data_IF_690087034785
#
_entry.id   IF_690087034785
#
_cell.length_a   1.000
_cell.length_b   1.000
_cell.length_c   1.000
_cell.angle_alpha   90.00
_cell.angle_beta   90.00
_cell.angle_gamma   90.00
#
_symmetry.space_group_name_H-M   'P 1'
#
loop_
_entity.id
_entity.type
_entity.pdbx_description
1 polymer ?
#
# COMPACT_ATOMS: atom_id res chain seq x y z
N UNK A 1 8.19 -2.63 -22.14
CA UNK A 1 8.36 -2.15 -20.67
C UNK A 1 8.07 -2.83 -19.37
N UNK A 2 8.88 -3.04 -18.41
CA UNK A 2 8.83 -4.27 -17.69
C UNK A 2 7.84 -3.47 -16.46
N UNK A 3 6.77 -3.93 -16.43
CA UNK A 3 5.65 -3.32 -15.15
C UNK A 3 6.50 -3.70 -13.74
N UNK A 4 7.17 -4.73 -13.58
CA UNK A 4 8.20 -5.23 -12.20
C UNK A 4 8.94 -4.53 -11.72
N UNK A 5 9.63 -3.64 -12.79
CA UNK A 5 10.83 -2.81 -12.51
C UNK A 5 10.03 -1.65 -11.46
N UNK A 6 8.85 -1.23 -11.95
CA UNK A 6 8.86 0.24 -11.88
C UNK A 6 7.62 -0.47 -10.94
N UNK A 7 7.47 -1.14 -9.98
CA UNK A 7 6.77 -2.07 -8.86
C UNK A 7 7.72 -2.13 -8.16
N UNK A 8 8.72 -2.69 -8.38
CA UNK A 8 9.98 -2.47 -7.10
C UNK A 8 10.02 -1.44 -6.95
N UNK A 9 9.98 -0.70 -7.69
CA UNK A 9 11.04 0.93 -7.42
C UNK A 9 9.65 1.53 -6.54
N UNK A 10 8.78 1.86 -6.67
CA UNK A 10 7.99 1.85 -5.79
C UNK A 10 7.42 1.52 -4.13
N UNK A 11 7.53 0.22 -4.34
CA UNK A 11 7.64 -0.73 -3.14
C UNK A 11 8.92 -0.21 -2.07
N UNK A 12 10.19 -0.29 -3.14
CA UNK A 12 11.35 0.63 -2.36
C UNK A 12 11.31 1.89 -1.86
N UNK A 13 10.76 2.45 -2.60
CA UNK A 13 10.52 3.59 -1.87
C UNK A 13 9.68 3.93 -0.56
N UNK A 14 8.25 3.34 -0.60
CA UNK A 14 7.79 3.77 -0.10
C UNK A 14 7.96 2.90 1.79
N UNK A 15 8.48 1.68 1.04
CA UNK A 15 9.43 1.15 2.29
C UNK A 15 10.09 2.13 3.01
N UNK A 16 11.33 2.79 2.47
CA UNK A 16 11.92 3.73 2.85
C UNK A 16 11.66 5.17 3.69
N UNK A 17 10.02 5.30 3.02
CA UNK A 17 9.74 6.33 3.51
C UNK A 17 8.86 6.33 4.59
N UNK A 18 8.39 5.09 4.77
CA UNK A 18 7.36 4.87 5.66
C UNK A 18 8.10 3.80 7.53
N UNK A 19 9.49 3.53 6.72
CA UNK A 19 9.86 2.67 7.79
C UNK A 19 9.73 1.18 7.84
N UNK A 20 9.05 1.06 6.75
CA UNK A 20 8.49 -0.11 6.51
C UNK A 20 9.74 -1.42 6.08
N UNK A 21 9.31 -2.08 5.27
CA UNK A 21 10.08 -3.26 4.80
C UNK A 21 9.32 -3.72 3.52
N UNK A 22 9.51 -4.05 2.59
CA UNK A 22 9.22 -5.01 1.64
C UNK A 22 8.93 -6.20 1.90
N UNK A 23 7.91 -6.63 1.23
CA UNK A 23 7.38 -8.08 1.39
C UNK A 23 8.33 -9.19 0.23
N UNK A 24 9.21 -9.67 0.54
CA UNK A 24 9.54 -10.67 -0.21
C UNK A 24 8.37 -12.04 -0.33
N UNK A 25 8.72 -12.60 -2.05
CA UNK A 25 7.95 -13.35 -2.52
C UNK A 25 6.52 -13.21 -2.42
N UNK A 26 5.92 -12.20 -2.18
CA UNK A 26 4.38 -11.52 -2.43
C UNK A 26 3.53 -12.12 -3.51
N UNK A 27 4.17 -13.02 -4.00
CA UNK A 27 3.10 -14.31 -4.90
C UNK A 27 3.28 -15.31 -4.80
N UNK A 28 4.19 -15.79 -3.77
CA UNK A 28 4.59 -16.92 -3.40
C UNK A 28 4.40 -17.97 -2.56
N UNK A 29 3.16 -17.04 -1.78
CA UNK A 29 2.13 -17.83 -0.93
C UNK A 29 0.87 -17.03 -0.50
N UNK A 30 -0.15 -17.59 0.08
CA UNK A 30 -1.74 -16.98 -0.28
C UNK A 30 -1.80 -16.28 0.80
N UNK A 31 -0.48 -16.17 1.97
CA UNK A 31 -0.66 -15.16 2.79
C UNK A 31 0.58 -14.36 3.42
N UNK A 32 1.16 -13.92 2.15
CA UNK A 32 2.24 -13.55 1.78
C UNK A 32 2.38 -12.04 0.83
N UNK A 33 1.28 -11.68 0.81
CA UNK A 33 0.53 -10.86 0.32
C UNK A 33 0.78 -8.86 0.44
N UNK A 34 0.80 -8.34 -0.45
CA UNK A 34 0.54 -7.13 -0.17
C UNK A 34 2.31 -6.75 -0.24
N UNK A 35 2.91 -5.76 -0.46
CA UNK A 35 4.10 -4.96 -1.16
C UNK A 35 5.11 -4.56 -0.45
N UNK A 36 4.66 -3.84 0.74
CA UNK A 36 5.20 -3.21 1.90
C UNK A 36 4.09 -3.54 2.87
N UNK A 37 4.96 -3.97 4.38
CA UNK A 37 4.44 -3.98 5.37
C UNK A 37 5.33 -3.29 6.99
N UNK A 38 4.77 -2.86 7.43
CA UNK A 38 5.10 -1.84 8.80
C UNK A 38 4.51 -2.70 9.79
N UNK A 39 5.14 -2.29 11.31
CA UNK A 39 4.10 -2.94 12.34
C UNK A 39 2.89 -3.37 12.23
N UNK A 40 1.88 -2.23 11.89
CA UNK A 40 0.66 -2.00 12.08
C UNK A 40 0.10 -2.00 10.28
N UNK A 41 0.89 -1.58 9.85
CA UNK A 41 0.09 -1.64 8.44
C UNK A 41 0.39 -2.15 7.38
N UNK A 42 -0.42 -2.32 6.24
CA UNK A 42 0.15 -3.98 5.38
C UNK A 42 -0.33 -2.73 3.89
N UNK A 43 0.52 -2.23 3.05
CA UNK A 43 0.82 -1.13 2.00
C UNK A 43 0.22 -2.14 0.79
N UNK A 44 -0.54 -2.13 0.23
CA UNK A 44 -0.21 -2.73 -1.46
C UNK A 44 0.01 -1.76 -2.59
N UNK A 45 1.21 -1.69 -3.60
CA UNK A 45 1.32 -0.46 -4.47
C UNK A 45 1.01 -0.85 -5.94
N UNK A 46 0.17 0.22 -6.29
CA UNK A 46 -0.22 0.14 -7.06
C UNK A 46 0.56 0.93 -8.24
N UNK A 47 1.22 0.19 -8.91
CA UNK A 47 2.27 1.04 -10.25
C UNK A 47 1.43 2.12 -11.60
N UNK A 48 1.86 2.98 -12.13
CA UNK A 48 1.45 3.24 -13.37
C UNK A 48 2.56 3.17 -13.84
N UNK A 49 2.56 2.46 -15.70
CA UNK A 49 3.70 2.41 -16.50
C UNK A 49 3.60 3.85 -17.05
N UNK A 50 2.43 4.72 -17.34
CA UNK A 50 2.11 5.75 -18.14
C UNK A 50 1.85 7.13 -17.62
N UNK A 51 2.01 7.98 -17.47
CA UNK A 51 1.13 9.20 -16.82
C UNK A 51 -0.36 8.19 -17.46
N UNK A 52 -1.01 9.28 -16.30
CA UNK A 52 -2.60 8.93 -16.38
C UNK A 52 -3.08 10.27 -15.68
N UNK A 53 -3.72 10.51 -15.76
CA UNK A 53 -5.15 11.43 -15.50
C UNK A 53 -5.70 11.33 -14.42
N UNK A 54 -6.27 9.44 -14.27
CA UNK A 54 -7.35 9.45 -13.37
C UNK A 54 -6.86 7.99 -12.96
N UNK A 55 -6.91 7.12 -11.54
CA UNK A 55 -7.00 5.68 -11.31
C UNK A 55 -8.03 5.19 -11.16
N UNK A 56 -8.71 3.99 -11.35
CA UNK A 56 -9.77 3.36 -11.22
C UNK A 56 -9.52 2.45 -9.62
N UNK A 57 -10.35 2.33 -8.26
CA UNK A 57 -10.38 1.92 -7.24
C UNK A 57 -11.37 0.77 -7.69
N UNK A 58 -10.86 -0.09 -7.60
CA UNK A 58 -11.48 -1.68 -7.60
C UNK A 58 -11.72 -2.19 -6.05
N UNK A 59 -12.95 -2.37 -5.65
CA UNK A 59 -13.45 -2.61 -4.22
C UNK A 59 -12.98 -4.05 -4.17
N UNK A 60 -12.71 -5.05 -4.80
CA UNK A 60 -12.16 -6.03 -4.39
C UNK A 60 -10.55 -6.34 -4.30
N UNK A 61 -9.90 -5.08 -4.52
CA UNK A 61 -8.57 -5.13 -3.94
C UNK A 61 -8.61 -4.83 -2.35
N UNK A 62 -10.17 -3.93 -1.94
CA UNK A 62 -9.93 -3.47 -0.61
C UNK A 62 -10.13 -4.58 -0.09
N UNK A 63 -10.98 -5.13 -0.27
CA UNK A 63 -11.99 -7.26 0.14
C UNK A 63 -10.98 -7.67 0.25
N UNK A 64 -9.87 -7.90 -0.38
CA UNK A 64 -8.51 -8.55 -0.80
C UNK A 64 -7.56 -8.20 0.28
N UNK A 65 -7.25 -7.27 0.48
CA UNK A 65 -6.00 -6.40 1.17
C UNK A 65 -6.34 -6.37 2.91
N UNK A 66 -7.93 -6.17 2.87
CA UNK A 66 -8.54 -6.63 4.42
C UNK A 66 -8.16 -7.89 5.09
N UNK A 67 -8.67 -9.01 3.99
CA UNK A 67 -8.32 -10.38 4.49
C UNK A 67 -6.84 -10.78 4.70
N UNK A 68 -5.96 -10.18 3.89
CA UNK A 68 -4.41 -10.32 3.49
C UNK A 68 -4.31 -9.95 5.04
N UNK A 69 -4.43 -8.51 5.27
CA UNK A 69 -4.36 -7.33 6.70
C UNK A 69 -4.37 -8.66 7.38
N UNK A 70 -6.17 -8.97 7.94
CA UNK A 70 -5.88 -9.58 8.76
C UNK A 70 -5.28 -10.83 9.17
N UNK A 71 -5.12 -11.90 8.17
CA UNK A 71 -4.41 -12.73 8.49
C UNK A 71 -3.31 -12.48 8.48
N UNK A 72 -2.48 -11.86 8.42
CA UNK A 72 -0.37 -10.89 8.82
C UNK A 72 -0.78 -10.07 10.12
N UNK A 73 -1.82 -9.97 11.15
CA UNK A 73 -1.86 -9.76 12.07
C UNK A 73 -1.71 -7.99 11.82
N UNK A 74 -2.42 -7.66 11.07
CA UNK A 74 -2.34 -5.82 11.18
C UNK A 74 -3.18 -5.00 10.96
N UNK A 75 -3.76 -4.49 12.35
CA UNK A 75 -4.74 -3.39 12.20
C UNK A 75 -5.54 -3.00 11.15
N UNK A 76 -4.34 -2.10 10.20
CA UNK A 76 -4.70 -1.21 9.49
C UNK A 76 -3.68 -1.96 8.00
N UNK A 77 -4.77 -1.26 7.06
CA UNK A 77 -4.05 -1.34 5.44
C UNK A 77 -4.08 -0.10 5.17
N UNK A 78 -3.51 0.12 3.59
CA UNK A 78 -3.42 1.39 3.01
C UNK A 78 -3.21 0.87 1.25
N UNK A 79 -3.76 1.34 0.84
CA UNK A 79 -3.12 1.63 -1.04
C UNK A 79 -2.51 2.58 -1.60
N UNK A 80 -1.58 2.36 -2.23
CA UNK A 80 -0.46 3.50 -2.78
C UNK A 80 -0.78 3.20 -4.29
N UNK A 81 -0.86 4.86 -4.44
CA UNK A 81 -0.89 4.83 -6.08
C UNK A 81 0.09 6.45 -6.63
N UNK A 82 0.61 6.35 -7.42
CA UNK A 82 0.68 7.72 -8.01
C UNK A 82 0.39 7.64 -9.67
N UNK A 83 0.16 8.89 -10.80
CA UNK A 83 -0.13 9.03 -11.91
C UNK A 83 0.47 8.89 -12.25
N UNK A 84 2.34 8.67 -12.47
CA UNK A 84 3.10 8.38 -13.31
C UNK A 84 4.34 9.31 -12.61
N UNK A 85 4.05 9.80 -12.04
CA UNK A 85 5.02 10.96 -11.54
C UNK A 85 5.40 10.32 -9.89
N UNK A 86 6.49 11.28 -9.30
CA UNK A 86 7.09 11.10 -8.11
C UNK A 86 5.77 10.74 -6.94
N UNK A 87 4.78 11.25 -6.94
CA UNK A 87 4.12 11.83 -5.64
C UNK A 87 3.38 10.92 -5.80
N UNK A 88 3.07 10.05 -4.00
CA UNK A 88 2.58 8.73 -4.16
C UNK A 88 1.41 9.64 -2.99
N UNK A 89 0.50 9.01 -3.27
CA UNK A 89 -1.30 8.73 -2.35
C UNK A 89 -1.24 7.73 -1.88
N UNK A 90 -2.78 8.03 -0.89
CA UNK A 90 -2.74 6.79 -0.27
C UNK A 90 -4.07 6.84 0.03
N UNK A 91 -4.68 5.57 -0.01
CA UNK A 91 -6.55 5.02 0.24
C UNK A 91 -6.27 4.24 1.17
N UNK A 92 -7.14 4.90 2.47
CA UNK A 92 -7.23 4.25 3.84
C UNK A 92 -8.37 4.43 4.34
N UNK A 93 -8.96 3.85 5.24
CA UNK A 93 -10.21 3.59 5.50
C UNK A 93 -10.69 4.71 6.73
N UNK A 94 -11.55 4.57 6.99
CA UNK A 94 -12.08 5.34 8.44
C UNK A 94 -11.27 5.01 9.36
N UNK A 95 -11.39 3.73 9.77
CA UNK A 95 -10.81 3.43 10.96
C UNK A 95 -9.41 4.33 11.20
N UNK A 96 -8.43 4.19 9.94
CA UNK A 96 -7.24 4.33 10.02
C UNK A 96 -7.06 5.83 9.75
N UNK A 97 -7.97 6.38 9.46
CA UNK A 97 -8.21 7.92 9.23
C UNK A 97 -8.05 8.76 10.53
N UNK A 98 -9.07 8.40 11.56
CA UNK A 98 -9.46 8.50 12.57
C UNK A 98 -8.47 8.32 13.62
N UNK A 99 -7.44 7.35 13.50
CA UNK A 99 -6.12 7.37 14.34
C UNK A 99 -5.14 8.55 13.96
N UNK A 100 -5.34 8.98 12.68
CA UNK A 100 -4.46 9.98 12.08
C UNK A 100 -4.96 11.24 12.96
N UNK A 101 -6.09 11.18 12.42
CA UNK A 101 -6.91 13.28 13.13
C UNK A 101 -6.73 12.47 14.57
N UNK A 102 -6.42 11.73 15.12
CA UNK A 102 -6.38 11.93 16.91
C UNK A 102 -4.67 12.50 17.12
N UNK A 103 -3.87 11.80 16.16
CA UNK A 103 -2.58 11.95 16.75
C UNK A 103 -2.27 13.37 16.12
N UNK A 104 -3.15 13.81 15.20
CA UNK A 104 -2.39 15.48 14.76
C UNK A 104 -3.44 15.98 16.15
N UNK A 105 -4.42 16.13 16.70
CA UNK A 105 -5.02 16.61 17.55
C UNK A 105 -4.22 16.75 18.52
N UNK A 106 -3.34 15.68 19.19
CA UNK A 106 -2.91 15.98 20.28
C UNK A 106 -1.44 16.62 20.08
N UNK A 107 -0.98 17.18 19.29
CA UNK A 107 0.12 18.05 19.10
C UNK A 107 -0.53 19.72 19.29
#
# INVERSE_FOLDING_TARGET
MDTRKYSNLQEKRIAKKLHGRKQLNSGATMFQKGDVITDKILIECKTKVKESKSISIQKDWIEKLKEEAFAMRRPYWAITFNFGNNEDYFIINEKLFKQLMEGLQDE
#
